data_IF_161480671257
#
_entry.id   IF_161480671257
#
_cell.length_a   1.000
_cell.length_b   1.000
_cell.length_c   1.000
_cell.angle_alpha   90.00
_cell.angle_beta   90.00
_cell.angle_gamma   90.00
#
_symmetry.space_group_name_H-M   'P 1'
#
loop_
_entity.id
_entity.type
_entity.pdbx_description
1 polymer ?
#
# COMPACT_ATOMS: atom_id res chain seq x y z
N UNK A 1 57.10 -38.38 -32.27
CA UNK A 1 58.01 -37.94 -30.81
C UNK A 1 58.92 -36.55 -30.76
N UNK A 2 58.81 -35.59 -32.59
CA UNK A 2 59.54 -34.35 -31.81
C UNK A 2 58.45 -33.70 -32.50
N UNK A 3 57.05 -34.11 -32.11
CA UNK A 3 56.14 -32.64 -32.53
C UNK A 3 56.31 -31.45 -31.52
N UNK A 4 56.83 -30.49 -31.98
CA UNK A 4 56.67 -28.89 -31.22
C UNK A 4 55.23 -28.79 -31.26
N UNK A 5 54.26 -28.74 -31.71
CA UNK A 5 52.93 -28.22 -31.90
C UNK A 5 51.79 -29.03 -32.76
N UNK A 6 51.01 -30.05 -31.79
CA UNK A 6 50.99 -29.83 -30.50
C UNK A 6 52.25 -30.60 -29.87
N UNK A 7 53.01 -30.35 -29.00
CA UNK A 7 53.56 -30.71 -27.89
C UNK A 7 53.74 -32.43 -27.18
N UNK A 8 53.22 -33.38 -27.74
CA UNK A 8 52.94 -35.04 -27.61
C UNK A 8 52.93 -35.00 -25.85
N UNK A 9 54.74 -34.55 -25.59
CA UNK A 9 55.27 -35.20 -24.82
C UNK A 9 54.82 -34.01 -23.40
N UNK A 10 54.57 -32.54 -23.40
CA UNK A 10 53.69 -31.85 -22.65
C UNK A 10 52.54 -31.92 -22.19
N UNK A 11 51.93 -32.61 -23.36
CA UNK A 11 50.16 -32.76 -23.16
C UNK A 11 49.58 -33.73 -23.11
N UNK A 12 50.74 -34.14 -22.71
CA UNK A 12 50.42 -35.95 -22.52
C UNK A 12 49.46 -37.10 -23.61
N UNK A 13 49.51 -36.82 -24.84
CA UNK A 13 49.01 -37.11 -26.16
C UNK A 13 49.07 -37.90 -26.62
N UNK A 14 48.94 -39.43 -26.78
CA UNK A 14 49.47 -40.62 -26.97
C UNK A 14 50.49 -40.29 -28.18
N UNK A 15 51.30 -41.49 -28.10
CA UNK A 15 51.82 -41.44 -29.29
C UNK A 15 52.04 -42.20 -30.48
N UNK A 16 51.25 -43.02 -30.46
CA UNK A 16 50.47 -43.72 -31.49
C UNK A 16 50.28 -43.01 -32.44
N UNK A 17 50.76 -42.72 -33.65
CA UNK A 17 50.39 -42.13 -34.81
C UNK A 17 49.15 -42.12 -35.53
N UNK A 18 48.50 -43.57 -35.60
CA UNK A 18 47.72 -44.26 -36.37
C UNK A 18 46.11 -43.80 -35.55
N UNK A 19 46.65 -43.11 -33.91
CA UNK A 19 45.57 -42.77 -33.57
C UNK A 19 45.36 -41.27 -33.90
N UNK A 20 45.71 -41.06 -34.69
CA UNK A 20 45.51 -39.37 -35.12
C UNK A 20 45.81 -39.21 -36.54
N UNK A 21 46.49 -39.53 -37.00
CA UNK A 21 47.15 -39.25 -38.24
C UNK A 21 47.11 -40.26 -38.87
N UNK A 22 46.47 -40.22 -39.98
CA UNK A 22 45.96 -41.08 -41.71
C UNK A 22 47.14 -40.17 -42.62
N UNK A 23 47.28 -41.55 -43.90
CA UNK A 23 48.13 -41.54 -44.78
C UNK A 23 47.28 -40.44 -45.91
N UNK A 24 45.71 -40.81 -46.17
CA UNK A 24 45.11 -40.66 -46.64
C UNK A 24 43.83 -39.55 -46.33
N UNK A 25 43.27 -38.13 -46.66
CA UNK A 25 44.02 -37.58 -47.52
C UNK A 25 45.25 -37.28 -47.51
N UNK A 26 46.02 -37.55 -45.88
CA UNK A 26 47.16 -37.03 -45.60
C UNK A 26 47.46 -36.58 -44.68
N UNK A 27 48.47 -37.13 -43.70
CA UNK A 27 49.43 -36.43 -42.57
C UNK A 27 48.69 -35.70 -41.47
N UNK A 28 48.14 -34.69 -41.95
CA UNK A 28 47.10 -33.22 -41.82
C UNK A 28 45.93 -33.30 -42.63
N UNK A 29 44.77 -32.65 -42.11
CA UNK A 29 44.89 -32.20 -40.13
C UNK A 29 44.97 -33.78 -39.81
N UNK A 30 45.45 -33.99 -38.46
CA UNK A 30 45.07 -34.93 -37.44
C UNK A 30 43.70 -35.39 -37.17
N UNK A 31 43.31 -36.18 -36.99
CA UNK A 31 41.75 -36.49 -36.39
C UNK A 31 42.01 -36.75 -34.77
N UNK A 32 41.59 -35.36 -33.54
CA UNK A 32 41.31 -35.92 -32.38
C UNK A 32 39.82 -36.37 -31.90
N UNK A 33 39.77 -37.44 -31.96
CA UNK A 33 38.58 -38.17 -31.52
C UNK A 33 38.69 -37.61 -29.62
N UNK A 34 39.63 -37.14 -29.47
CA UNK A 34 39.60 -37.16 -27.57
C UNK A 34 38.91 -35.44 -27.51
N UNK A 35 38.77 -34.32 -28.34
CA UNK A 35 38.72 -32.71 -28.11
C UNK A 35 37.85 -32.69 -27.14
N UNK A 36 36.85 -33.76 -27.13
CA UNK A 36 35.51 -33.24 -26.14
C UNK A 36 35.37 -33.57 -25.30
N UNK A 37 36.58 -34.63 -24.61
CA UNK A 37 37.35 -34.71 -23.33
C UNK A 37 37.98 -33.04 -22.34
N UNK A 38 38.29 -32.47 -23.62
CA UNK A 38 38.93 -31.02 -22.79
C UNK A 38 38.26 -29.85 -23.64
N UNK A 39 37.32 -29.94 -24.61
CA UNK A 39 36.24 -28.77 -24.71
C UNK A 39 35.21 -29.50 -25.53
N UNK A 40 34.26 -29.42 -25.37
CA UNK A 40 32.94 -29.70 -25.84
C UNK A 40 32.55 -29.08 -26.99
N UNK A 41 32.85 -29.10 -28.56
CA UNK A 41 32.08 -28.16 -29.44
C UNK A 41 30.83 -28.25 -29.74
N UNK A 42 29.97 -27.32 -28.87
CA UNK A 42 28.63 -27.00 -28.93
C UNK A 42 28.11 -25.73 -30.03
N UNK A 43 26.63 -25.62 -29.53
CA UNK A 43 25.87 -24.58 -30.39
C UNK A 43 26.88 -23.87 -31.72
N UNK A 44 27.04 -22.54 -31.84
CA UNK A 44 27.70 -21.95 -32.26
C UNK A 44 29.49 -22.28 -33.08
N UNK A 45 30.00 -23.10 -31.57
CA UNK A 45 31.14 -23.80 -32.28
C UNK A 45 31.09 -24.97 -33.33
N UNK A 46 30.29 -25.59 -33.62
CA UNK A 46 29.98 -26.47 -34.46
C UNK A 46 30.20 -26.01 -35.76
N UNK A 47 29.91 -24.70 -35.80
CA UNK A 47 29.93 -23.76 -37.60
C UNK A 47 31.66 -24.01 -37.75
N UNK A 48 32.56 -23.85 -36.88
CA UNK A 48 34.17 -23.84 -36.92
C UNK A 48 34.49 -24.72 -36.73
N UNK A 49 34.22 -26.34 -36.23
CA UNK A 49 34.41 -27.26 -35.60
C UNK A 49 35.62 -27.94 -36.34
N UNK A 50 35.87 -27.79 -37.85
CA UNK A 50 36.79 -28.06 -38.42
C UNK A 50 37.90 -27.09 -39.05
N UNK A 51 37.90 -26.07 -38.78
CA UNK A 51 38.71 -24.75 -39.13
C UNK A 51 39.39 -24.47 -37.57
N UNK A 52 40.34 -25.54 -37.48
CA UNK A 52 41.31 -25.36 -36.14
C UNK A 52 42.34 -24.33 -35.98
N UNK A 53 42.39 -23.63 -36.90
CA UNK A 53 43.09 -22.24 -37.25
C UNK A 53 42.56 -21.40 -36.38
N UNK A 54 41.14 -21.44 -36.12
CA UNK A 54 40.41 -20.03 -35.59
C UNK A 54 40.64 -20.18 -34.01
N UNK A 55 40.74 -21.30 -33.67
CA UNK A 55 40.79 -21.79 -32.21
C UNK A 55 42.15 -21.63 -31.85
N UNK A 56 43.35 -22.45 -32.34
CA UNK A 56 44.13 -22.24 -32.14
C UNK A 56 44.99 -21.58 -32.43
N UNK A 57 44.77 -20.41 -33.56
CA UNK A 57 45.65 -19.49 -33.90
C UNK A 57 47.09 -20.04 -34.43
N UNK A 58 47.08 -21.21 -34.68
CA UNK A 58 48.46 -21.94 -34.91
C UNK A 58 48.98 -22.39 -33.87
N UNK A 59 48.60 -22.55 -32.90
CA UNK A 59 49.35 -22.94 -31.82
C UNK A 59 48.26 -23.71 -30.71
N UNK A 60 48.78 -24.65 -31.16
CA UNK A 60 48.01 -26.31 -30.86
C UNK A 60 48.52 -26.75 -28.60
N UNK A 61 49.47 -25.52 -28.34
CA UNK A 61 49.96 -25.99 -27.52
C UNK A 61 49.20 -25.43 -26.00
N UNK A 62 48.70 -24.14 -26.19
CA UNK A 62 48.29 -23.43 -24.84
C UNK A 62 46.99 -22.82 -25.45
N UNK A 63 45.92 -23.34 -25.73
CA UNK A 63 44.94 -22.93 -26.62
C UNK A 63 43.99 -22.64 -25.25
N UNK A 64 43.53 -21.29 -24.89
CA UNK A 64 42.97 -21.26 -23.93
C UNK A 64 41.18 -21.93 -23.98
N UNK A 65 40.37 -22.82 -22.95
CA UNK A 65 39.41 -23.04 -23.24
C UNK A 65 38.48 -22.33 -22.18
N UNK A 66 38.34 -21.33 -21.67
CA UNK A 66 37.65 -20.85 -21.09
C UNK A 66 36.77 -19.36 -22.12
N UNK A 67 35.99 -19.40 -21.81
CA UNK A 67 35.10 -18.42 -22.72
C UNK A 67 35.76 -16.92 -22.41
N UNK A 68 35.72 -15.88 -21.48
CA UNK A 68 36.78 -14.99 -21.50
C UNK A 68 38.00 -14.68 -21.72
N UNK A 69 38.43 -16.17 -22.08
CA UNK A 69 39.87 -16.11 -22.48
C UNK A 69 40.04 -15.99 -23.98
N UNK A 70 38.87 -16.31 -24.91
CA UNK A 70 38.56 -16.09 -26.45
C UNK A 70 37.72 -14.62 -26.58
N UNK A 71 36.43 -14.85 -25.90
CA UNK A 71 35.36 -13.50 -25.94
C UNK A 71 35.43 -12.36 -24.66
N UNK A 72 36.50 -11.96 -24.60
CA UNK A 72 36.67 -11.02 -23.72
C UNK A 72 36.32 -9.69 -24.68
N UNK A 73 36.83 -9.70 -25.63
CA UNK A 73 36.53 -8.60 -26.75
C UNK A 73 34.90 -8.15 -26.53
N UNK A 74 34.21 -9.38 -27.00
CA UNK A 74 32.93 -9.33 -27.15
C UNK A 74 32.28 -8.95 -25.80
N UNK A 75 32.71 -9.21 -24.80
CA UNK A 75 32.20 -9.25 -23.44
C UNK A 75 32.24 -7.48 -23.49
N UNK A 76 33.77 -6.77 -23.36
CA UNK A 76 34.07 -5.45 -23.55
C UNK A 76 33.26 -4.70 -24.31
N UNK A 77 32.72 -5.15 -25.72
CA UNK A 77 32.08 -4.45 -26.74
C UNK A 77 30.54 -4.31 -26.75
N UNK A 78 30.31 -5.38 -25.75
CA UNK A 78 28.40 -5.09 -25.14
C UNK A 78 27.72 -3.86 -24.73
N UNK A 79 26.98 -3.73 -25.27
CA UNK A 79 26.37 -2.38 -24.67
C UNK A 79 24.58 -2.33 -24.33
N UNK A 80 24.06 -3.71 -24.63
CA UNK A 80 22.86 -3.72 -23.80
C UNK A 80 22.45 -5.14 -23.77
N UNK A 81 22.93 -5.83 -22.30
CA UNK A 81 23.70 -4.94 -21.36
C UNK A 81 24.65 -4.77 -21.33
N UNK A 82 25.26 -3.12 -20.90
CA UNK A 82 26.87 -3.02 -21.31
C UNK A 82 27.40 -3.81 -19.72
N UNK A 83 27.72 -5.25 -19.67
CA UNK A 83 28.93 -5.62 -18.64
C UNK A 83 29.80 -4.85 -17.77
N UNK A 84 30.19 -4.23 -18.66
CA UNK A 84 31.75 -3.48 -17.82
C UNK A 84 30.85 -2.38 -16.64
N UNK A 85 29.87 -1.67 -17.74
CA UNK A 85 29.49 -0.42 -16.74
C UNK A 85 28.26 -0.88 -15.54
N UNK A 86 27.95 -2.20 -15.94
CA UNK A 86 27.26 -2.87 -14.44
C UNK A 86 27.91 -3.67 -13.95
N UNK A 87 29.61 -3.90 -14.34
CA UNK A 87 30.66 -4.77 -13.40
C UNK A 87 29.90 -6.23 -13.58
N UNK A 88 29.24 -6.96 -14.74
CA UNK A 88 28.83 -8.18 -14.95
C UNK A 88 30.01 -9.24 -14.15
N UNK A 89 29.55 -10.27 -13.47
CA UNK A 89 30.88 -11.40 -14.32
C UNK A 89 31.42 -11.88 -15.47
N UNK A 90 32.63 -12.40 -15.79
CA UNK A 90 33.33 -12.42 -16.88
C UNK A 90 33.10 -13.84 -16.46
N UNK A 91 32.21 -14.88 -16.00
CA UNK A 91 31.87 -16.47 -16.02
C UNK A 91 30.94 -16.54 -17.10
N UNK A 92 31.19 -16.43 -18.44
CA UNK A 92 29.87 -16.46 -19.35
C UNK A 92 28.94 -17.18 -19.25
N UNK A 93 28.92 -18.71 -18.51
CA UNK A 93 28.18 -19.93 -18.34
C UNK A 93 27.00 -19.85 -17.58
N UNK A 94 27.20 -18.42 -16.63
CA UNK A 94 26.16 -17.72 -15.30
C UNK A 94 24.67 -17.99 -16.05
N UNK A 95 25.00 -17.04 -17.32
CA UNK A 95 24.15 -16.39 -18.05
C UNK A 95 23.51 -17.43 -19.71
N UNK A 96 25.24 -17.41 -19.98
CA UNK A 96 25.07 -17.46 -22.07
C UNK A 96 25.15 -19.29 -22.26
N UNK A 97 24.69 -19.58 -22.79
CA UNK A 97 24.88 -20.84 -23.15
C UNK A 97 25.87 -21.15 -24.67
N UNK A 98 26.13 -21.59 -25.05
CA UNK A 98 26.82 -21.75 -26.29
C UNK A 98 26.01 -21.63 -27.78
N UNK A 99 24.58 -21.98 -27.06
CA UNK A 99 24.26 -21.41 -28.91
C UNK A 99 24.39 -20.22 -29.74
N UNK A 100 23.90 -20.19 -31.08
CA UNK A 100 24.23 -19.06 -31.75
C UNK A 100 23.73 -17.63 -30.93
N UNK A 101 24.37 -16.80 -31.52
CA UNK A 101 24.10 -15.15 -30.68
C UNK A 101 24.08 -15.63 -29.47
N UNK A 102 24.55 -16.09 -28.66
CA UNK A 102 24.70 -15.96 -27.37
C UNK A 102 23.13 -16.21 -26.70
N UNK A 103 22.01 -16.28 -27.26
CA UNK A 103 20.90 -16.56 -26.70
C UNK A 103 20.15 -17.98 -26.61
N UNK A 104 19.54 -18.35 -25.69
CA UNK A 104 18.91 -17.35 -24.66
C UNK A 104 20.05 -17.31 -23.73
N UNK A 105 20.09 -15.61 -22.95
CA UNK A 105 20.59 -15.21 -22.40
C UNK A 105 19.47 -15.77 -21.09
N UNK A 106 20.31 -16.15 -19.62
CA UNK A 106 19.58 -16.46 -18.18
C UNK A 106 20.19 -15.09 -17.65
N UNK A 107 19.75 -15.37 -16.23
CA UNK A 107 20.18 -14.15 -15.91
C UNK A 107 19.75 -14.49 -14.03
N UNK A 108 20.49 -15.58 -13.73
CA UNK A 108 19.51 -16.16 -12.05
C UNK A 108 20.33 -15.34 -11.13
N UNK A 109 21.13 -14.69 -11.15
CA UNK A 109 22.12 -13.45 -10.20
C UNK A 109 21.08 -12.11 -10.13
N UNK A 110 19.54 -12.17 -10.97
CA UNK A 110 19.23 -10.80 -10.63
C UNK A 110 18.41 -10.92 -9.87
N UNK A 111 18.24 -11.50 -8.26
CA UNK A 111 17.55 -10.98 -6.95
C UNK A 111 18.75 -10.32 -6.33
N UNK A 112 20.20 -10.56 -6.92
CA UNK A 112 21.34 -9.76 -6.05
C UNK A 112 21.37 -8.18 -6.53
N UNK A 113 20.11 -7.77 -7.32
CA UNK A 113 19.81 -6.12 -7.91
C UNK A 113 18.60 -6.08 -7.73
N UNK A 114 17.52 -7.09 -7.80
CA UNK A 114 15.91 -6.85 -7.46
C UNK A 114 15.32 -7.97 -7.08
N UNK A 115 14.70 -8.24 -6.22
CA UNK A 115 14.19 -9.63 -6.04
C UNK A 115 12.42 -9.28 -6.50
N UNK A 116 12.46 -10.38 -7.30
CA UNK A 116 10.47 -10.26 -7.86
C UNK A 116 9.85 -11.11 -7.31
N UNK A 117 9.25 -10.49 -6.35
CA UNK A 117 7.96 -10.74 -5.68
C UNK A 117 6.47 -10.70 -6.07
N UNK A 118 5.89 -10.94 -5.03
CA UNK A 118 4.05 -10.89 -5.52
C UNK A 118 4.18 -10.90 -6.46
N UNK A 119 3.26 -9.69 -7.50
CA UNK A 119 2.82 -9.38 -8.58
C UNK A 119 3.98 -9.57 -9.83
N UNK A 120 5.35 -9.06 -9.00
CA UNK A 120 6.69 -9.39 -10.35
C UNK A 120 6.50 -10.73 -10.44
N UNK A 121 6.78 -11.15 -9.82
CA UNK A 121 6.55 -13.36 -9.79
C UNK A 121 6.49 -13.67 -10.49
N UNK A 122 5.05 -13.13 -10.89
CA UNK A 122 4.05 -13.85 -12.41
C UNK A 122 4.95 -13.35 -13.84
N UNK A 123 5.59 -12.48 -13.72
CA UNK A 123 6.15 -11.98 -14.98
C UNK A 123 7.86 -11.95 -15.12
N UNK A 124 8.30 -12.56 -13.99
CA UNK A 124 9.70 -12.91 -14.22
C UNK A 124 10.39 -13.50 -15.08
N UNK A 125 9.78 -14.43 -16.10
CA UNK A 125 10.43 -14.45 -17.88
C UNK A 125 10.25 -13.48 -18.45
N UNK A 126 9.52 -12.08 -18.49
CA UNK A 126 9.24 -11.67 -19.65
C UNK A 126 9.98 -10.23 -19.13
N UNK A 127 11.29 -10.45 -19.49
CA UNK A 127 11.96 -9.53 -19.80
C UNK A 127 12.30 -7.95 -20.03
N UNK A 128 11.26 -8.51 -21.27
CA UNK A 128 10.96 -7.39 -22.05
C UNK A 128 9.66 -6.15 -21.22
N UNK A 129 9.18 -6.50 -20.74
CA UNK A 129 7.97 -6.06 -19.61
C UNK A 129 8.19 -5.13 -18.68
N UNK A 130 9.88 -5.68 -18.05
CA UNK A 130 10.36 -4.57 -17.52
C UNK A 130 11.30 -3.77 -17.71
N UNK A 131 12.38 -4.38 -18.92
CA UNK A 131 13.41 -3.95 -19.34
C UNK A 131 13.32 -2.74 -20.59
N UNK A 132 11.94 -2.97 -21.23
CA UNK A 132 11.55 -2.93 -22.68
C UNK A 132 12.69 -3.02 -23.78
N UNK A 133 13.39 -3.49 -23.99
CA UNK A 133 14.56 -3.86 -24.16
C UNK A 133 15.58 -3.22 -24.16
N UNK A 134 15.46 -2.29 -23.17
CA UNK A 134 17.23 -1.83 -22.59
C UNK A 134 17.33 -2.63 -21.12
N UNK A 135 18.29 -3.39 -21.35
CA UNK A 135 19.13 -4.04 -19.63
C UNK A 135 20.20 -2.47 -19.18
N UNK A 136 20.30 -1.63 -19.33
CA UNK A 136 21.44 -0.85 -18.79
C UNK A 136 20.77 0.07 -17.72
N UNK A 137 19.79 0.83 -17.77
CA UNK A 137 19.33 1.88 -16.46
C UNK A 137 17.76 1.29 -16.39
N UNK A 138 17.56 -0.08 -16.54
CA UNK A 138 15.83 -0.11 -15.23
C UNK A 138 15.81 0.43 -13.85
N UNK A 139 14.83 1.20 -14.00
CA UNK A 139 14.87 1.40 -12.36
C UNK A 139 14.44 0.56 -11.19
N UNK A 140 15.29 0.68 -10.21
CA UNK A 140 14.76 -0.39 -9.39
C UNK A 140 13.93 0.09 -8.09
N UNK A 141 13.27 1.03 -8.31
CA UNK A 141 11.69 1.83 -7.41
C UNK A 141 10.64 1.46 -7.66
N UNK A 142 9.35 1.14 -6.93
CA UNK A 142 8.32 1.33 -7.86
C UNK A 142 8.31 2.47 -8.58
N UNK A 143 8.48 3.76 -7.61
CA UNK A 143 7.96 5.04 -8.66
C UNK A 143 8.56 5.46 -9.93
N UNK A 144 10.20 4.71 -9.92
CA UNK A 144 10.97 4.72 -11.23
C UNK A 144 10.28 3.90 -12.58
N UNK A 145 9.40 2.84 -12.14
CA UNK A 145 8.55 2.30 -13.43
C UNK A 145 7.15 3.16 -13.39
N UNK A 146 6.44 3.27 -12.13
CA UNK A 146 5.50 3.34 -12.18
C UNK A 146 5.11 4.54 -11.89
N UNK A 147 5.93 5.87 -12.10
CA UNK A 147 5.22 6.80 -11.99
C UNK A 147 4.37 7.77 -13.08
N UNK A 148 4.16 6.99 -14.45
CA UNK A 148 2.35 7.06 -14.81
C UNK A 148 1.23 6.82 -14.11
N UNK A 149 1.93 5.52 -13.67
CA UNK A 149 0.23 4.82 -12.92
C UNK A 149 0.02 5.92 -11.49
N UNK A 150 1.23 6.44 -10.86
CA UNK A 150 1.33 7.38 -9.49
C UNK A 150 0.27 8.48 -10.38
N UNK A 151 1.23 9.42 -11.34
CA UNK A 151 0.25 10.21 -11.71
C UNK A 151 -1.48 10.22 -12.16
N UNK A 152 -1.14 9.04 -12.93
CA UNK A 152 -2.79 8.77 -13.89
C UNK A 152 -3.90 8.69 -12.46
N UNK A 153 -3.81 8.13 -11.44
CA UNK A 153 -4.48 7.69 -10.11
C UNK A 153 -5.17 9.29 -9.84
N UNK A 154 -6.34 9.19 -9.64
CA UNK A 154 -7.61 10.09 -9.99
C UNK A 154 -8.27 9.65 -8.38
N UNK A 155 -8.26 8.80 -7.85
CA UNK A 155 -9.07 8.43 -6.91
C UNK A 155 -8.43 6.98 -5.33
N UNK A 156 -7.86 7.93 -5.07
CA UNK A 156 -7.44 9.00 -4.24
C UNK A 156 -6.52 9.99 -5.42
N UNK A 157 -6.61 10.68 -5.83
CA UNK A 157 -5.53 11.81 -6.91
C UNK A 157 -4.22 11.44 -5.91
N UNK A 158 -3.28 11.05 -5.95
CA UNK A 158 -1.99 10.64 -5.54
C UNK A 158 -0.86 12.02 -5.67
N UNK A 159 -1.26 13.03 -6.66
CA UNK A 159 -0.75 14.24 -6.78
C UNK A 159 -0.99 15.39 -5.75
N UNK A 160 -2.48 15.45 -6.21
CA UNK A 160 -3.49 16.78 -5.20
C UNK A 160 -3.29 16.37 -3.94
N UNK A 161 -3.73 15.24 -3.69
CA UNK A 161 -3.47 14.76 -1.78
C UNK A 161 -2.12 14.85 -1.92
N UNK A 162 -0.35 14.88 -2.32
CA UNK A 162 0.21 15.37 -2.12
C UNK A 162 0.88 13.73 -1.60
N UNK A 163 0.48 12.53 -1.61
CA UNK A 163 0.86 11.06 -1.32
C UNK A 163 1.73 10.79 -1.46
N UNK A 164 2.57 10.28 -0.32
CA UNK A 164 4.23 9.80 -0.56
C UNK A 164 4.67 8.96 -1.65
N UNK A 165 5.74 9.00 -2.33
CA UNK A 165 6.02 7.78 -3.70
C UNK A 165 6.57 6.60 -3.16
N UNK A 166 6.78 6.73 -1.62
CA UNK A 166 7.03 5.29 -0.81
C UNK A 166 5.82 4.40 -0.87
N UNK A 167 5.33 3.53 -2.25
CA UNK A 167 4.46 2.69 -2.36
C UNK A 167 4.07 1.71 -1.27
N UNK A 168 5.28 1.31 -0.51
CA UNK A 168 5.07 0.32 0.53
C UNK A 168 4.30 0.77 1.53
N UNK A 169 4.05 1.94 2.18
CA UNK A 169 3.30 3.00 2.77
C UNK A 169 1.53 2.28 2.87
N UNK A 170 1.36 1.84 1.64
CA UNK A 170 -0.30 2.16 1.50
C UNK A 170 -0.73 0.46 0.59
N UNK A 171 0.38 0.43 -0.29
CA UNK A 171 0.38 -0.57 -1.05
C UNK A 171 1.70 -2.21 -1.06
N UNK A 172 0.85 -3.24 -1.55
CA UNK A 172 1.68 -4.40 -1.45
C UNK A 172 2.07 -5.24 -2.71
N UNK A 173 3.24 -5.68 -2.77
CA UNK A 173 3.74 -6.40 -4.09
C UNK A 173 2.67 -7.55 -4.75
N UNK A 174 2.13 -8.44 -3.97
CA UNK A 174 1.15 -9.45 -3.58
C UNK A 174 -0.17 -8.85 -4.04
N UNK A 175 -0.54 -7.57 -4.01
CA UNK A 175 -1.76 -6.60 -4.16
C UNK A 175 -1.84 -5.34 -4.11
N UNK A 176 -2.04 -4.35 -5.50
CA UNK A 176 -2.21 -3.52 -5.08
C UNK A 176 -3.53 -2.72 -4.58
N UNK A 177 -4.36 -3.64 -4.72
CA UNK A 177 -5.95 -3.01 -3.98
C UNK A 177 -6.35 -3.97 -3.65
N UNK A 178 -7.36 -4.23 -2.38
CA UNK A 178 -7.14 -2.70 -1.35
C UNK A 178 -5.83 -2.35 -0.95
N UNK A 179 -5.78 -0.94 -0.50
CA UNK A 179 -4.47 -0.19 -0.01
C UNK A 179 -4.95 -0.24 1.68
N UNK A 180 -3.97 -0.16 1.57
CA UNK A 180 -3.93 0.39 3.80
C UNK A 180 -3.57 1.81 3.57
N UNK A 181 -4.18 2.37 4.54
CA UNK A 181 -4.21 3.50 4.98
C UNK A 181 -4.10 3.86 6.76
N UNK A 182 -3.26 4.70 6.88
CA UNK A 182 -3.34 5.24 8.61
C UNK A 182 -4.32 6.34 8.67
N UNK A 183 -5.92 6.07 9.75
CA UNK A 183 -6.27 7.55 9.32
C UNK A 183 -6.54 8.51 10.75
N UNK A 184 -5.32 7.91 11.57
CA UNK A 184 -5.18 8.34 13.20
C UNK A 184 -4.96 10.27 12.88
N UNK A 185 -4.43 10.25 11.55
CA UNK A 185 -3.89 11.67 11.28
C UNK A 185 -4.56 12.75 10.68
N UNK A 186 -5.93 11.85 9.95
CA UNK A 186 -7.22 12.18 9.75
C UNK A 186 -8.49 12.52 9.58
N UNK A 187 -8.74 11.33 10.72
CA UNK A 187 -9.79 10.83 11.05
C UNK A 187 -9.78 9.63 12.03
N UNK A 188 -9.65 9.74 13.58
CA UNK A 188 -9.35 8.75 14.18
C UNK A 188 -10.73 8.08 14.63
N UNK A 189 -10.81 6.62 13.49
CA UNK A 189 -12.00 5.75 13.94
C UNK A 189 -11.88 5.30 15.10
N UNK A 190 -12.96 5.79 16.29
CA UNK A 190 -12.88 5.69 17.50
C UNK A 190 -14.54 4.92 17.93
N UNK A 191 -14.56 4.47 18.71
CA UNK A 191 -16.27 4.68 19.29
C UNK A 191 -16.78 3.75 18.18
N UNK A 192 -18.12 4.17 17.75
CA UNK A 192 -19.01 3.45 16.71
C UNK A 192 -18.38 2.86 15.43
N UNK A 193 -17.34 4.50 14.63
CA UNK A 193 -16.31 4.27 13.78
C UNK A 193 -15.60 3.05 13.56
N UNK A 194 -15.09 3.05 15.01
CA UNK A 194 -14.14 1.41 14.84
C UNK A 194 -14.72 0.77 14.32
N UNK A 195 -15.74 -0.20 14.42
CA UNK A 195 -16.60 -1.45 14.32
C UNK A 195 -16.31 -1.30 12.83
N UNK A 196 -16.66 0.00 11.54
CA UNK A 196 -16.63 0.03 10.69
C UNK A 196 -15.21 0.36 9.42
N UNK A 197 -14.77 0.38 10.35
CA UNK A 197 -12.94 0.27 10.16
C UNK A 197 -12.85 -0.20 8.69
N UNK A 198 -13.02 -1.35 8.36
CA UNK A 198 -12.42 -1.73 7.11
C UNK A 198 -13.55 -2.17 6.01
N UNK A 199 -14.89 -1.33 6.21
CA UNK A 199 -15.74 -0.85 5.07
C UNK A 199 -15.41 0.54 4.73
N UNK A 200 -14.65 0.31 3.74
CA UNK A 200 -14.16 1.80 3.45
C UNK A 200 -15.34 2.65 2.59
N UNK A 201 -16.36 1.51 1.85
CA UNK A 201 -17.47 2.35 1.69
C UNK A 201 -18.23 2.65 2.10
N UNK A 202 -18.72 2.66 3.44
CA UNK A 202 -19.54 3.27 4.48
C UNK A 202 -19.57 4.56 4.55
N UNK A 203 -17.98 4.98 4.61
CA UNK A 203 -17.49 6.36 5.07
C UNK A 203 -17.22 7.24 3.52
N UNK A 204 -16.49 6.77 2.57
CA UNK A 204 -15.74 7.01 1.48
C UNK A 204 -16.86 7.02 -0.13
N UNK A 205 -18.24 6.33 0.38
CA UNK A 205 -19.13 6.18 -1.00
C UNK A 205 -18.27 5.99 -2.33
N UNK A 206 -16.86 5.21 -2.27
CA UNK A 206 -16.34 5.16 -3.71
C UNK A 206 -15.53 6.43 -3.78
N UNK A 207 -15.80 7.54 -3.58
CA UNK A 207 -14.57 8.63 -3.41
C UNK A 207 -13.63 8.69 -2.27
N UNK A 208 -12.62 8.92 -2.87
CA UNK A 208 -11.42 8.97 -1.75
C UNK A 208 -11.24 10.33 -1.52
N UNK A 209 -11.32 11.36 -2.51
CA UNK A 209 -10.80 12.69 -2.40
C UNK A 209 -11.79 13.98 -1.48
N UNK A 210 -12.88 13.35 -1.35
CA UNK A 210 -13.90 14.34 -0.93
C UNK A 210 -14.53 14.15 0.54
N UNK A 211 -14.24 12.96 1.06
CA UNK A 211 -14.79 12.12 2.40
C UNK A 211 -14.61 13.30 3.03
N UNK A 212 -15.98 13.89 3.88
CA UNK A 212 -15.86 14.91 5.04
C UNK A 212 -15.22 14.51 6.04
N UNK A 213 -14.35 15.32 7.00
CA UNK A 213 -14.27 14.91 8.42
C UNK A 213 -14.35 15.05 9.37
N UNK A 214 -15.53 15.71 9.22
CA UNK A 214 -16.56 16.50 10.36
C UNK A 214 -17.91 15.51 10.34
N UNK A 215 -18.14 15.60 12.05
CA UNK A 215 -19.16 14.49 12.40
C UNK A 215 -20.98 15.06 11.40
N UNK A 216 -21.44 16.82 11.08
CA UNK A 216 -22.19 17.22 10.85
C UNK A 216 -21.60 16.56 8.90
N UNK A 217 -20.49 16.60 8.27
CA UNK A 217 -20.18 16.60 7.36
C UNK A 217 -20.58 14.84 6.79
N UNK A 218 -20.95 14.49 7.40
CA UNK A 218 -21.35 12.91 7.21
C UNK A 218 -22.84 12.62 8.12
N UNK A 219 -23.04 13.46 9.20
CA UNK A 219 -24.47 13.16 9.74
C UNK A 219 -25.20 14.30 9.61
N UNK A 220 -25.31 14.64 8.24
CA UNK A 220 -26.28 16.15 8.16
C UNK A 220 -27.72 16.01 8.18
N UNK A 221 -27.85 14.93 7.70
CA UNK A 221 -29.47 14.07 7.73
C UNK A 221 -29.56 13.77 9.06
N UNK A 222 -29.02 13.14 9.87
CA UNK A 222 -29.60 12.59 11.15
C UNK A 222 -29.11 13.79 12.23
N UNK A 223 -28.75 15.04 11.79
CA UNK A 223 -29.03 16.48 12.93
C UNK A 223 -30.36 17.46 11.69
N UNK A 224 -30.80 17.14 10.92
CA UNK A 224 -32.23 17.90 10.29
C UNK A 224 -33.30 17.08 10.88
N UNK A 225 -33.24 15.91 10.64
CA UNK A 225 -33.65 14.96 11.26
C UNK A 225 -34.24 14.38 12.61
N UNK A 226 -33.69 14.97 13.97
CA UNK A 226 -33.41 15.22 15.13
C UNK A 226 -34.53 15.86 15.65
N UNK A 227 -35.19 15.08 16.53
CA UNK A 227 -36.79 16.42 16.84
C UNK A 227 -37.05 16.18 18.45
N UNK A 228 -36.24 15.72 19.36
CA UNK A 228 -36.21 15.60 20.28
C UNK A 228 -34.77 15.47 21.33
N UNK A 229 -33.94 16.19 21.18
CA UNK A 229 -34.30 18.21 20.65
C UNK A 229 -34.47 18.55 19.22
N UNK A 230 -35.69 19.05 18.54
CA UNK A 230 -35.42 19.63 17.51
C UNK A 230 -34.10 20.31 16.85
N UNK A 231 -33.20 20.01 16.75
CA UNK A 231 -31.54 20.32 16.40
C UNK A 231 -31.57 21.62 15.30
N UNK A 232 -31.71 21.69 14.43
CA UNK A 232 -32.23 22.53 13.18
C UNK A 232 -33.02 23.66 13.59
N UNK A 233 -34.62 23.59 14.20
CA UNK A 233 -35.29 24.72 14.66
C UNK A 233 -34.60 25.43 15.78
N UNK A 234 -33.92 24.66 16.66
CA UNK A 234 -33.22 25.36 17.88
C UNK A 234 -31.79 25.58 17.85
N UNK A 235 -31.45 25.76 16.35
CA UNK A 235 -30.34 26.16 15.89
C UNK A 235 -28.94 26.07 16.85
N UNK A 236 -29.42 24.74 17.08
CA UNK A 236 -28.29 23.61 18.06
C UNK A 236 -26.66 23.56 17.25
N UNK A 237 -25.60 23.72 18.17
CA UNK A 237 -24.46 24.00 17.38
C UNK A 237 -23.92 22.67 16.30
N UNK A 238 -23.30 22.69 15.69
CA UNK A 238 -22.93 21.59 14.73
C UNK A 238 -21.83 20.38 15.63
N UNK A 239 -21.40 20.96 16.30
CA UNK A 239 -20.33 20.40 17.39
C UNK A 239 -20.77 19.08 18.39
N UNK A 240 -20.75 18.26 17.82
CA UNK A 240 -21.77 16.91 18.27
C UNK A 240 -21.33 16.70 19.69
N UNK A 241 -20.42 16.71 19.50
CA UNK A 241 -19.09 16.20 20.73
C UNK A 241 -19.29 17.23 22.63
N UNK A 242 -19.97 18.34 21.89
CA UNK A 242 -20.53 19.20 23.53
C UNK A 242 -21.59 18.36 23.89
N UNK A 243 -22.53 17.04 23.68
CA UNK A 243 -23.61 16.65 23.96
C UNK A 243 -23.68 15.54 23.73
N UNK A 244 -22.85 15.00 22.39
CA UNK A 244 -22.90 13.24 22.04
C UNK A 244 -21.42 12.89 22.22
N UNK A 245 -21.84 11.47 22.67
CA UNK A 245 -20.02 10.77 21.82
C UNK A 245 -19.84 9.50 21.00
N UNK A 246 -18.69 9.30 20.23
CA UNK A 246 -18.95 8.09 19.38
C UNK A 246 -19.21 6.98 20.26
N UNK A 247 -19.02 6.71 21.14
CA UNK A 247 -19.42 5.38 21.81
C UNK A 247 -20.60 5.25 22.15
N UNK A 248 -21.41 6.02 22.64
CA UNK A 248 -23.00 6.19 23.30
C UNK A 248 -23.71 7.51 22.75
N UNK A 249 -24.31 7.33 21.35
CA UNK A 249 -25.05 8.70 20.68
C UNK A 249 -26.07 8.86 22.09
N UNK A 250 -26.94 8.33 22.28
CA UNK A 250 -28.00 8.21 22.75
C UNK A 250 -27.97 7.49 24.27
N UNK A 251 -28.44 7.73 25.23
CA UNK A 251 -28.60 9.54 25.89
C UNK A 251 -27.52 10.60 25.51
N UNK A 252 -27.92 11.57 25.01
CA UNK A 252 -26.70 12.37 25.26
C UNK A 252 -25.99 12.79 26.66
N UNK A 253 -24.04 12.97 27.01
CA UNK A 253 -24.22 13.26 27.67
C UNK A 253 -24.48 14.93 28.88
N UNK A 254 -25.10 15.62 27.90
CA UNK A 254 -25.64 16.86 28.09
C UNK A 254 -25.91 17.32 29.39
N UNK A 255 -25.26 18.54 30.72
CA UNK A 255 -25.14 18.50 31.87
C UNK A 255 -26.46 19.18 31.33
N UNK A 256 -27.56 19.16 31.91
CA UNK A 256 -28.87 20.18 31.91
C UNK A 256 -28.92 21.31 33.55
N UNK A 257 -28.35 19.76 34.54
CA UNK A 257 -28.52 19.94 36.22
C UNK A 257 -27.68 20.92 36.45
N UNK A 258 -26.37 21.06 35.76
CA UNK A 258 -25.11 21.83 35.98
C UNK A 258 -25.03 22.94 35.92
N UNK A 259 -25.79 23.37 34.22
CA UNK A 259 -25.96 24.44 33.42
C UNK A 259 -27.26 25.53 33.95
N UNK A 260 -28.78 25.03 34.08
CA UNK A 260 -29.78 24.76 34.05
C UNK A 260 -30.56 24.65 35.27
N UNK A 261 -31.94 24.77 35.42
CA UNK A 261 -33.18 24.42 36.24
C UNK A 261 -32.73 22.52 36.59
N UNK A 262 -32.59 22.40 37.51
CA UNK A 262 -32.62 20.96 37.71
C UNK A 262 -34.00 19.94 37.89
N UNK A 263 -33.43 19.10 36.60
CA UNK A 263 -34.70 18.21 36.25
C UNK A 263 -34.23 16.34 36.55
N UNK A 264 -33.28 16.35 36.64
CA UNK A 264 -32.36 14.87 36.84
C UNK A 264 -32.21 14.94 38.32
N UNK A 265 -32.84 15.94 39.14
CA UNK A 265 -32.14 15.29 40.63
C UNK A 265 -33.76 15.93 40.99
N UNK A 266 -33.57 15.72 42.27
CA UNK A 266 -34.88 15.81 43.94
C UNK A 266 -36.12 15.30 43.48
N UNK A 267 -37.48 16.21 42.96
CA UNK A 267 -38.95 15.56 42.88
C UNK A 267 -39.48 15.42 41.49
N UNK A 268 -38.29 16.02 40.33
CA UNK A 268 -37.80 15.84 38.64
C UNK A 268 -37.66 14.51 38.38
N UNK A 269 -36.81 14.25 39.30
CA UNK A 269 -35.89 12.82 38.67
C UNK A 269 -36.82 11.44 38.24
N UNK A 270 -36.45 11.44 37.29
CA UNK A 270 -37.24 10.07 36.40
C UNK A 270 -38.45 9.93 35.98
N UNK A 271 -39.06 11.55 36.54
CA UNK A 271 -40.74 12.11 35.44
C UNK A 271 -40.83 12.58 34.13
N UNK A 272 -39.71 13.14 33.58
CA UNK A 272 -39.66 13.26 32.61
C UNK A 272 -38.19 12.62 32.02
N UNK A 273 -38.33 12.24 30.08
CA UNK A 273 -37.55 11.93 29.46
C UNK A 273 -37.00 12.84 28.22
N UNK A 274 -38.33 13.65 28.13
CA UNK A 274 -37.96 14.28 26.56
C UNK A 274 -37.82 15.49 27.05
N UNK A 275 -37.05 16.04 25.91
CA UNK A 275 -36.73 17.85 26.08
C UNK A 275 -38.05 18.28 26.10
N UNK A 276 -39.05 18.03 24.62
CA UNK A 276 -40.11 18.15 24.46
C UNK A 276 -41.47 18.54 25.29
N UNK A 277 -41.37 17.84 26.65
CA UNK A 277 -41.98 17.13 27.78
C UNK A 277 -41.98 18.37 28.66
N UNK A 278 -41.26 19.40 28.51
CA UNK A 278 -40.92 20.59 29.35
C UNK A 278 -40.65 21.86 27.96
N UNK A 279 -40.24 21.99 27.32
CA UNK A 279 -39.83 22.76 26.15
C UNK A 279 -40.58 22.67 25.10
N UNK A 280 -41.98 23.21 25.11
CA UNK A 280 -43.04 23.67 24.07
C UNK A 280 -42.36 24.38 22.98
N UNK A 281 -42.67 23.58 21.68
CA UNK A 281 -42.63 24.40 20.27
C UNK A 281 -41.40 24.50 19.63
N UNK A 282 -40.65 24.07 20.25
CA UNK A 282 -39.34 23.92 20.31
C UNK A 282 -38.26 25.19 20.78
N UNK A 283 -39.20 26.00 21.79
CA UNK A 283 -38.43 26.89 22.56
C UNK A 283 -37.43 26.74 23.90
N UNK A 284 -36.52 26.28 23.51
CA UNK A 284 -35.63 25.22 24.32
C UNK A 284 -34.98 26.80 25.84
N UNK A 285 -35.43 28.15 25.64
CA UNK A 285 -35.07 29.51 26.12
C UNK A 285 -36.01 30.04 26.67
N UNK A 286 -36.86 29.34 27.19
CA UNK A 286 -38.19 29.39 28.16
C UNK A 286 -38.91 28.13 28.18
N UNK A 287 -39.23 28.14 29.73
CA UNK A 287 -40.32 27.06 30.45
C UNK A 287 -41.09 27.89 31.46
N UNK A 288 -42.04 27.01 31.90
CA UNK A 288 -43.12 27.67 32.64
C UNK A 288 -43.72 26.22 33.58
N UNK A 289 -43.11 26.72 35.10
CA UNK A 289 -43.88 25.97 35.79
C UNK A 289 -45.40 25.38 35.99
N UNK A 290 -45.94 26.39 35.92
CA UNK A 290 -47.70 26.87 35.74
C UNK A 290 -48.17 25.55 34.49
N UNK A 291 -46.98 25.40 33.65
CA UNK A 291 -48.10 24.62 31.93
C UNK A 291 -47.63 23.16 32.42
N UNK A 292 -46.84 22.80 32.95
CA UNK A 292 -46.70 21.37 33.77
C UNK A 292 -48.09 21.26 34.92
N UNK A 293 -48.19 19.79 34.27
CA UNK A 293 -49.82 18.82 34.92
C UNK A 293 -49.71 19.31 36.50
N UNK A 294 -48.74 18.83 37.15
CA UNK A 294 -49.05 18.82 38.75
C UNK A 294 -49.01 20.22 39.47
N UNK A 295 -48.77 21.73 38.44
CA UNK A 295 -48.89 22.73 38.93
C UNK A 295 -50.14 23.75 37.56
N UNK A 296 -50.58 23.08 37.19
CA UNK A 296 -51.22 24.05 36.38
C UNK A 296 -52.83 23.88 36.70
N UNK A 297 -53.09 23.29 38.16
CA UNK A 297 -54.45 24.53 39.11
C UNK A 297 -53.85 24.73 39.80
N UNK A 298 -54.45 25.99 40.13
CA UNK A 298 -54.04 27.15 40.57
C UNK A 298 -54.68 27.00 42.02
N UNK A 299 -55.92 26.39 41.80
CA UNK A 299 -56.65 26.07 43.40
C UNK A 299 -55.73 25.30 43.69
N UNK A 300 -55.39 23.87 43.61
CA UNK A 300 -54.55 23.36 44.32
C UNK A 300 -53.11 24.06 45.07
N UNK A 301 -52.37 24.22 43.99
CA UNK A 301 -51.27 25.24 44.34
C UNK A 301 -51.58 26.01 45.12
N UNK A 302 -52.27 27.19 45.16
CA UNK A 302 -52.59 28.31 46.11
C UNK A 302 -53.36 27.26 47.97
N UNK A 303 -53.55 25.97 47.61
CA UNK A 303 -54.17 25.44 48.88
C UNK A 303 -52.67 25.26 49.34
N UNK A 304 -51.80 24.55 48.70
CA UNK A 304 -50.36 24.29 48.91
C UNK A 304 -49.80 25.21 49.43
N UNK A 305 -49.53 26.13 49.22
CA UNK A 305 -49.39 27.57 49.67
C UNK A 305 -50.11 28.72 50.57
N UNK A 306 -51.14 27.99 51.54
CA UNK A 306 -51.10 28.88 52.05
C UNK A 306 -50.81 29.02 53.61
N UNK A 307 -50.74 30.78 53.72
CA UNK A 307 -49.81 31.24 54.87
C UNK A 307 -48.32 31.09 54.30
N UNK A 308 -48.49 31.42 53.10
CA UNK A 308 -46.88 31.54 52.58
C UNK A 308 -46.74 32.91 52.33
N UNK A 309 -46.11 33.91 52.60
CA UNK A 309 -45.80 35.32 52.17
C UNK A 309 -45.15 35.33 51.00
N UNK A 310 -46.12 36.35 50.59
CA UNK A 310 -45.03 36.73 49.11
C UNK A 310 -45.63 35.79 47.99
N UNK A 311 -46.20 34.96 47.86
CA UNK A 311 -46.81 34.28 46.83
C UNK A 311 -48.13 34.51 46.12
N UNK A 312 -46.94 34.74 44.80
CA UNK A 312 -47.85 34.59 42.94
C UNK A 312 -48.00 33.12 42.59
N UNK A 313 -49.00 33.05 42.12
CA UNK A 313 -49.30 31.95 41.23
C UNK A 313 -48.84 32.51 40.02
N UNK A 314 -47.66 32.24 39.58
CA UNK A 314 -46.54 32.63 37.95
C UNK A 314 -45.49 32.16 38.44
N UNK A 315 -44.92 31.23 37.42
CA UNK A 315 -43.77 30.44 36.73
C UNK A 315 -42.40 31.21 37.77
N UNK A 316 -41.91 32.88 37.35
CA UNK A 316 -41.10 33.46 37.30
C UNK A 316 -40.62 33.23 39.03
N UNK A 317 -41.79 33.55 39.62
CA UNK A 317 -41.86 33.92 41.51
C UNK A 317 -42.17 31.72 41.84
N UNK A 318 -42.71 31.10 41.27
CA UNK A 318 -41.79 29.54 41.66
C UNK A 318 -40.65 29.59 41.49
N UNK A 319 -40.43 29.82 40.39
CA UNK A 319 -38.50 29.29 40.33
C UNK A 319 -37.79 30.29 41.67
N UNK A 320 -38.04 31.81 41.97
CA UNK A 320 -37.52 32.46 42.87
C UNK A 320 -37.45 31.59 44.20
N UNK A 321 -38.60 30.85 44.82
CA UNK A 321 -38.81 30.55 45.75
C UNK A 321 -38.56 28.71 46.17
N UNK A 322 -38.24 28.03 44.66
CA UNK A 322 -38.11 26.69 44.11
C UNK A 322 -36.80 26.62 43.40
N UNK A 323 -35.74 27.24 43.47
CA UNK A 323 -34.59 27.39 42.33
C UNK A 323 -33.56 26.16 42.38
N UNK A 324 -34.20 25.21 42.91
CA UNK A 324 -33.35 24.29 42.84
C UNK A 324 -34.37 22.48 42.86
N UNK A 325 -36.19 22.84 42.57
CA UNK A 325 -36.90 22.27 42.00
C UNK A 325 -36.74 20.51 43.60
N UNK A 326 -36.33 21.29 44.44
CA UNK A 326 -36.47 20.15 45.88
C UNK A 326 -37.96 19.82 46.59
N UNK A 327 -38.97 20.50 46.23
CA UNK A 327 -40.19 20.90 46.26
C UNK A 327 -41.34 20.20 45.30
#
# INVERSE_FOLDING_TARGET
NMSTNPDHQQLNIPVSCDDCHTTDPGWMPATFDIHDDYYPLTGAHLDIANDCALCHNGDYNNTPNTCDACHLPDYNMSTNPDHQSLGLPVSCDDCHTTDPDWMPATFDIHDNYYVLNGAHAVIADDCFACHMGDYNNTPNTCIGCHIDDYNDTTNPDHVDANLPTDCLQCHTEDAWIPSTFDHSMYYPLNGAHSLIANDCNLCHMGDYNNTPNTCVGCHQTDYDDATNPDHATAQFPTTCEDCHTEDAWVPSTFDHDGMYFPIYSGKHENEWSLCVDCHINADYTSFSCIDCHEHNDQIEVDDDHDGVPDYIYESSACYACHPIGEK
#
